data_IF_709356978417
#
_entry.id   IF_709356978417
#
_cell.length_a   1.000
_cell.length_b   1.000
_cell.length_c   1.000
_cell.angle_alpha   90.00
_cell.angle_beta   90.00
_cell.angle_gamma   90.00
#
_symmetry.space_group_name_H-M   'P 1'
#
loop_
_entity.id
_entity.type
_entity.pdbx_description
1 polymer ?
#
# COMPACT_ATOMS: atom_id res chain seq x y z
N UNK A 1 23.44 5.32 12.00
CA UNK A 1 23.27 5.57 10.44
C UNK A 1 23.42 6.68 9.75
N UNK A 2 24.10 6.89 8.62
CA UNK A 2 24.53 8.39 8.05
C UNK A 2 23.45 8.60 7.14
N UNK A 3 22.73 9.90 6.81
CA UNK A 3 21.96 10.28 6.31
C UNK A 3 23.09 10.54 5.04
N UNK A 4 22.55 10.23 3.44
CA UNK A 4 23.58 11.01 2.38
C UNK A 4 23.50 12.48 2.34
N UNK A 5 23.83 13.22 1.83
CA UNK A 5 23.58 14.81 1.20
C UNK A 5 22.51 14.37 0.22
N UNK A 6 23.06 13.57 -0.82
CA UNK A 6 21.97 13.51 -1.62
C UNK A 6 20.70 12.76 -1.60
N UNK A 7 20.59 11.69 -0.84
CA UNK A 7 19.44 11.85 -0.46
C UNK A 7 18.62 11.97 0.84
N UNK A 8 19.31 13.42 1.13
CA UNK A 8 18.30 14.41 1.85
C UNK A 8 17.62 15.63 1.05
N UNK A 9 18.40 15.96 0.19
CA UNK A 9 17.90 17.00 -0.83
C UNK A 9 17.02 16.21 -1.84
N UNK A 10 17.33 15.32 -2.01
CA UNK A 10 15.75 14.40 -2.69
C UNK A 10 15.02 14.31 -2.60
N UNK A 11 14.56 14.19 -1.24
CA UNK A 11 13.66 14.56 -0.30
C UNK A 11 13.17 15.70 0.85
N UNK A 12 14.05 16.80 0.15
CA UNK A 12 13.40 17.99 0.88
C UNK A 12 11.97 18.73 1.29
N UNK A 13 11.18 18.02 0.47
CA UNK A 13 9.67 18.46 0.47
C UNK A 13 9.13 17.78 1.93
N UNK A 14 9.43 16.24 2.08
CA UNK A 14 9.20 15.77 3.08
C UNK A 14 9.96 16.04 4.38
N UNK A 15 11.09 16.46 4.34
CA UNK A 15 11.89 17.36 5.22
C UNK A 15 10.95 18.75 5.92
N UNK A 16 10.23 19.37 4.86
CA UNK A 16 10.16 20.25 5.59
C UNK A 16 8.37 20.26 5.97
N UNK A 17 7.93 19.11 5.73
CA UNK A 17 6.43 18.44 5.85
C UNK A 17 6.56 17.68 7.71
N UNK A 18 7.93 17.33 7.72
CA UNK A 18 8.13 16.88 8.93
C UNK A 18 8.24 18.31 9.94
N UNK A 19 9.23 19.02 9.32
CA UNK A 19 9.64 20.79 10.17
C UNK A 19 8.39 21.36 10.71
N UNK A 20 6.97 21.50 9.60
CA UNK A 20 5.92 22.01 10.14
C UNK A 20 5.37 21.31 10.89
N UNK A 21 5.09 19.99 11.03
CA UNK A 21 4.08 19.49 12.10
C UNK A 21 5.02 19.47 13.64
N UNK A 22 6.23 19.36 13.93
CA UNK A 22 7.12 19.63 14.73
C UNK A 22 6.78 21.06 15.37
N UNK A 23 7.14 22.12 14.79
CA UNK A 23 7.17 23.75 15.08
C UNK A 23 5.83 24.35 14.79
N UNK A 24 5.53 25.00 15.71
CA UNK A 24 4.72 26.34 14.80
C UNK A 24 4.61 27.44 15.38
N UNK A 25 5.10 28.50 14.69
CA UNK A 25 5.25 29.76 15.06
C UNK A 25 6.71 29.98 16.29
N UNK A 26 7.79 28.70 16.23
CA UNK A 26 8.43 28.62 17.23
C UNK A 26 8.76 28.04 18.34
N UNK A 27 7.03 27.40 18.39
CA UNK A 27 6.79 26.69 19.32
C UNK A 27 6.76 25.16 19.27
N UNK A 28 7.41 24.34 20.05
CA UNK A 28 7.51 22.96 19.61
C UNK A 28 6.04 22.59 19.90
N UNK A 29 5.17 21.58 19.16
CA UNK A 29 4.07 20.82 19.19
C UNK A 29 4.53 19.66 19.51
N UNK A 30 5.20 18.79 18.69
CA UNK A 30 5.51 17.42 19.03
C UNK A 30 7.09 17.39 18.75
N UNK A 31 7.45 16.52 20.17
CA UNK A 31 9.10 15.78 20.02
C UNK A 31 8.99 14.27 19.26
N UNK A 32 7.74 13.60 19.68
CA UNK A 32 7.57 11.93 19.56
C UNK A 32 8.06 11.55 18.24
N UNK A 33 9.19 11.20 17.83
CA UNK A 33 9.36 11.13 16.31
C UNK A 33 8.24 10.31 15.63
N UNK A 34 7.55 9.01 16.51
CA UNK A 34 6.34 8.22 16.15
C UNK A 34 5.10 9.04 15.78
N UNK A 35 5.06 9.85 16.61
CA UNK A 35 3.74 10.91 16.48
C UNK A 35 3.97 11.85 15.38
N UNK A 36 5.04 12.40 15.43
CA UNK A 36 5.53 13.25 13.83
C UNK A 36 4.51 12.50 12.95
N UNK A 37 5.98 11.49 12.49
CA UNK A 37 5.28 10.24 11.25
C UNK A 37 3.76 10.16 11.43
N UNK A 38 3.13 10.16 12.20
CA UNK A 38 1.75 9.88 12.10
C UNK A 38 0.90 10.81 11.88
N UNK A 39 1.22 12.07 12.22
CA UNK A 39 0.31 13.10 12.11
C UNK A 39 1.19 13.46 10.64
N UNK A 40 2.27 13.60 10.20
CA UNK A 40 2.58 13.97 8.83
C UNK A 40 1.69 12.82 7.61
N UNK A 41 1.46 12.07 8.25
CA UNK A 41 1.00 10.78 7.17
C UNK A 41 1.29 10.68 5.73
N UNK A 42 3.08 10.70 5.93
CA UNK A 42 4.02 10.77 4.63
C UNK A 42 3.84 9.83 4.12
N UNK A 43 2.84 9.24 2.53
CA UNK A 43 3.07 9.26 1.58
C UNK A 43 3.96 9.17 0.64
N UNK A 44 5.16 9.10 0.70
CA UNK A 44 6.33 8.34 0.27
C UNK A 44 5.50 7.92 -1.04
N UNK A 45 5.37 8.40 -2.31
CA UNK A 45 4.71 7.63 -3.70
C UNK A 45 5.69 6.43 -4.20
N UNK A 46 5.58 5.41 -2.77
CA UNK A 46 6.07 3.58 -3.02
C UNK A 46 5.37 3.11 -2.89
N UNK A 47 4.41 2.97 -3.77
CA UNK A 47 3.66 2.12 -3.93
C UNK A 47 3.37 1.06 -4.92
N UNK A 48 4.57 0.21 -5.40
CA UNK A 48 4.42 -1.39 -5.81
C UNK A 48 3.24 -2.18 -5.90
N UNK A 49 2.64 -1.63 -3.90
CA UNK A 49 1.78 -2.75 -3.58
C UNK A 49 0.21 -2.44 -3.74
N UNK A 50 -0.10 -1.63 -4.36
CA UNK A 50 -1.50 -1.24 -4.82
C UNK A 50 -1.73 -1.90 -6.22
N UNK A 51 -1.13 -2.14 -7.25
CA UNK A 51 -0.87 -2.63 -8.05
C UNK A 51 -1.37 -4.28 -8.56
N UNK A 52 -0.03 -4.55 -7.27
CA UNK A 52 -0.15 -5.98 -6.49
C UNK A 52 -1.38 -6.63 -5.69
N UNK A 53 -1.79 -5.91 -4.93
CA UNK A 53 -3.35 -6.07 -4.54
C UNK A 53 -4.09 -6.33 -5.60
N UNK A 54 -4.50 -5.39 -6.54
CA UNK A 54 -5.35 -5.42 -7.47
C UNK A 54 -5.05 -6.51 -8.86
N UNK A 55 -3.82 -6.53 -8.85
CA UNK A 55 -3.59 -8.44 -9.92
C UNK A 55 -4.09 -9.50 -9.16
N UNK A 56 -3.45 -9.67 -7.93
CA UNK A 56 -3.78 -10.80 -6.96
C UNK A 56 -5.16 -10.81 -6.83
N UNK A 57 -6.22 -10.06 -6.55
CA UNK A 57 -7.65 -10.07 -6.13
C UNK A 57 -8.03 -10.58 -7.67
N UNK A 58 -7.78 -10.40 -8.84
CA UNK A 58 -8.65 -10.31 -10.05
C UNK A 58 -8.20 -11.84 -10.35
N UNK A 59 -6.87 -11.84 -10.16
CA UNK A 59 -5.99 -13.56 -9.95
C UNK A 59 -7.15 -14.26 -9.15
N UNK A 60 -7.60 -14.20 -8.24
CA UNK A 60 -8.22 -15.06 -7.27
C UNK A 60 -9.75 -15.38 -7.99
N UNK A 61 -10.20 -13.95 -8.21
CA UNK A 61 -11.64 -14.51 -8.83
C UNK A 61 -11.47 -14.98 -10.33
N UNK A 62 -10.53 -14.99 -10.73
CA UNK A 62 -11.00 -15.42 -12.03
C UNK A 62 -10.60 -17.09 -11.48
N UNK A 63 -9.96 -17.22 -10.80
CA UNK A 63 -9.71 -19.23 -10.20
C UNK A 63 -11.07 -19.34 -10.30
N UNK A 64 -11.38 -18.76 -9.03
CA UNK A 64 -12.63 -19.27 -8.66
C UNK A 64 -13.67 -19.56 -9.50
N UNK A 65 -14.20 -18.43 -10.41
CA UNK A 65 -15.05 -18.82 -11.57
C UNK A 65 -14.66 -20.01 -12.52
N UNK A 66 -13.13 -20.13 -12.69
CA UNK A 66 -12.70 -21.52 -13.43
C UNK A 66 -13.20 -22.88 -12.88
N UNK A 67 -13.21 -22.66 -11.48
CA UNK A 67 -13.20 -23.83 -10.86
C UNK A 67 -14.92 -24.29 -10.82
N UNK A 68 -15.26 -23.23 -10.39
CA UNK A 68 -17.15 -23.04 -10.61
C UNK A 68 -17.77 -23.59 -12.06
N UNK A 69 -17.18 -23.39 -12.95
CA UNK A 69 -17.43 -23.63 -14.61
C UNK A 69 -16.94 -24.69 -14.76
N UNK A 70 -15.80 -25.48 -13.81
CA UNK A 70 -15.64 -26.85 -14.40
C UNK A 70 -16.40 -28.11 -13.80
N UNK A 71 -16.83 -27.63 -12.18
CA UNK A 71 -17.29 -28.10 -11.86
C UNK A 71 -18.69 -28.17 -12.23
N UNK A 72 -19.27 -27.37 -12.51
CA UNK A 72 -20.77 -27.21 -13.31
C UNK A 72 -20.46 -28.16 -14.32
N UNK A 73 -19.61 -28.12 -15.48
CA UNK A 73 -19.32 -28.94 -16.79
C UNK A 73 -19.27 -30.35 -16.37
N UNK A 74 -18.79 -31.25 -15.50
CA UNK A 74 -18.84 -32.53 -14.36
C UNK A 74 -20.23 -32.58 -14.49
N UNK A 75 -20.56 -31.95 -13.75
CA UNK A 75 -22.07 -32.20 -12.74
C UNK A 75 -23.00 -32.14 -14.15
N UNK A 76 -22.88 -31.84 -15.24
CA UNK A 76 -23.97 -31.83 -16.11
C UNK A 76 -23.35 -33.60 -17.08
N UNK A 77 -22.25 -33.43 -16.96
CA UNK A 77 -21.36 -35.02 -18.18
C UNK A 77 -22.04 -36.14 -16.93
N UNK A 78 -21.75 -35.88 -16.03
CA UNK A 78 -22.17 -37.39 -14.87
C UNK A 78 -23.92 -37.32 -14.77
N UNK A 79 -24.88 -36.09 -15.06
CA UNK A 79 -26.01 -36.26 -15.33
C UNK A 79 -26.91 -36.56 -16.40
N UNK A 80 -26.04 -36.85 -17.67
CA UNK A 80 -26.19 -37.44 -18.85
C UNK A 80 -25.51 -39.23 -19.38
N UNK A 81 -24.85 -39.34 -18.06
CA UNK A 81 -24.96 -40.91 -17.91
C UNK A 81 -25.61 -41.65 -17.31
N UNK A 82 -26.37 -40.74 -16.02
CA UNK A 82 -27.90 -41.79 -15.58
C UNK A 82 -29.13 -41.18 -16.34
#
# INVERSE_FOLDING_TARGET
KNVERRCLLDNMDGVFLIVDEIIDGGVILESDPQQVLQKVNYRADENPLSEQSVAQHISEKLALTTNVLQSAKEQIKWSILK
#
